data_IF_916945697599
#
_entry.id   IF_916945697599
#
_cell.length_a   1.000
_cell.length_b   1.000
_cell.length_c   1.000
_cell.angle_alpha   90.00
_cell.angle_beta   90.00
_cell.angle_gamma   90.00
#
_symmetry.space_group_name_H-M   'P 1'
#
loop_
_entity.id
_entity.type
_entity.pdbx_description
1 polymer ?
#
# COMPACT_ATOMS: atom_id res chain seq x y z
N UNK A 1 -3.96 28.09 39.80
CA UNK A 1 -4.09 29.14 38.88
C UNK A 1 -3.92 28.32 37.18
N UNK A 2 -4.88 27.93 36.60
CA UNK A 2 -4.56 27.12 35.46
C UNK A 2 -4.51 28.13 34.15
N UNK A 3 -2.98 27.88 33.73
CA UNK A 3 -2.74 28.02 32.62
C UNK A 3 -3.59 28.71 31.59
N UNK A 4 -3.63 29.93 31.05
CA UNK A 4 -4.75 30.92 29.70
C UNK A 4 -4.25 29.75 28.75
N UNK A 5 -3.10 29.19 28.92
CA UNK A 5 -2.66 28.28 27.09
C UNK A 5 -3.78 27.03 27.06
N UNK A 6 -3.88 26.37 28.67
CA UNK A 6 -5.13 25.13 28.68
C UNK A 6 -6.45 25.27 28.27
N UNK A 7 -6.83 26.93 28.81
CA UNK A 7 -8.32 27.01 28.38
C UNK A 7 -7.92 27.39 26.88
N UNK A 8 -7.40 27.65 26.33
CA UNK A 8 -7.46 27.89 24.54
C UNK A 8 -7.57 26.81 23.96
N UNK A 9 -6.34 25.46 24.77
CA UNK A 9 -6.54 24.14 23.52
C UNK A 9 -7.81 23.36 24.03
N UNK A 10 -8.58 23.52 25.01
CA UNK A 10 -9.77 22.86 24.87
C UNK A 10 -10.80 23.66 24.22
N UNK A 11 -10.91 25.13 23.93
CA UNK A 11 -11.98 25.57 23.29
C UNK A 11 -11.85 25.44 22.01
N UNK A 12 -10.71 25.19 21.26
CA UNK A 12 -10.52 24.23 20.05
C UNK A 12 -10.63 23.55 19.61
N UNK A 13 -10.57 22.78 20.74
CA UNK A 13 -11.03 21.03 20.59
C UNK A 13 -12.34 21.03 20.64
N UNK A 14 -13.19 21.94 21.61
CA UNK A 14 -15.01 21.65 21.29
C UNK A 14 -15.13 22.42 20.39
N UNK A 15 -14.86 23.52 19.82
CA UNK A 15 -15.23 24.11 18.37
C UNK A 15 -14.95 23.16 17.19
N UNK A 16 -14.01 22.06 16.90
CA UNK A 16 -13.73 21.52 16.13
C UNK A 16 -14.12 19.98 15.83
N UNK A 17 -15.07 20.00 17.30
CA UNK A 17 -16.01 18.57 17.92
C UNK A 17 -16.96 19.07 17.25
N UNK A 18 -17.70 20.44 17.73
CA UNK A 18 -19.01 21.12 17.15
C UNK A 18 -19.05 21.14 15.68
N UNK A 19 -18.00 21.19 14.88
CA UNK A 19 -18.29 21.46 13.22
C UNK A 19 -18.08 19.88 12.57
N UNK A 20 -17.53 19.08 13.38
CA UNK A 20 -17.86 17.83 12.33
C UNK A 20 -19.62 17.54 13.40
N UNK A 21 -19.82 17.50 14.25
CA UNK A 21 -20.87 17.34 14.37
C UNK A 21 -22.28 18.26 13.95
N UNK A 22 -22.05 19.25 13.12
CA UNK A 22 -23.54 19.60 12.13
C UNK A 22 -23.02 19.66 10.76
N UNK A 23 -22.30 18.40 10.72
CA UNK A 23 -21.57 17.91 8.82
C UNK A 23 -22.38 16.51 8.51
N UNK A 24 -23.32 15.58 9.96
CA UNK A 24 -23.85 14.99 9.40
C UNK A 24 -25.36 15.18 9.45
N UNK A 25 -26.08 15.97 8.52
CA UNK A 25 -27.82 15.92 8.73
C UNK A 25 -27.21 16.63 6.72
N UNK A 26 -27.56 15.74 5.77
CA UNK A 26 -28.39 15.80 4.64
C UNK A 26 -27.94 14.37 4.11
N UNK A 27 -28.69 13.77 4.04
CA UNK A 27 -29.43 12.61 2.61
C UNK A 27 -30.03 11.66 3.05
N UNK A 28 -30.97 12.07 3.42
CA UNK A 28 -32.16 10.60 3.35
C UNK A 28 -33.70 10.58 3.23
N UNK A 29 -33.92 11.40 2.39
CA UNK A 29 -35.20 12.10 2.44
C UNK A 29 -35.55 12.03 0.89
N UNK A 30 -35.13 11.23 0.11
CA UNK A 30 -36.03 11.24 -1.33
C UNK A 30 -36.65 10.00 -1.99
N UNK A 31 -36.55 9.03 -0.79
CA UNK A 31 -37.53 7.66 -1.16
C UNK A 31 -39.12 7.59 -0.72
N UNK A 32 -39.54 8.88 -0.01
CA UNK A 32 -40.57 8.70 0.52
C UNK A 32 -41.87 9.29 -0.12
N UNK A 33 -41.55 10.04 -1.08
CA UNK A 33 -42.57 11.21 -1.50
C UNK A 33 -43.53 10.65 -2.57
N UNK A 34 -43.24 9.42 -3.56
CA UNK A 34 -44.04 8.76 -3.87
C UNK A 34 -45.53 7.87 -3.34
N UNK A 35 -44.73 7.05 -2.52
CA UNK A 35 -45.26 5.82 -2.01
C UNK A 35 -46.56 6.35 -1.17
N UNK A 36 -46.54 7.45 -0.41
CA UNK A 36 -47.61 8.46 0.04
C UNK A 36 -48.81 8.63 -0.94
N UNK A 37 -48.29 8.89 -2.25
CA UNK A 37 -49.22 9.30 -3.00
C UNK A 37 -50.50 8.32 -3.51
N UNK A 38 -50.01 6.83 -3.56
CA UNK A 38 -50.98 5.87 -3.76
C UNK A 38 -52.10 5.46 -2.73
N UNK A 39 -51.28 5.35 -1.66
CA UNK A 39 -52.09 4.73 -0.21
C UNK A 39 -53.45 6.11 0.16
N UNK A 40 -53.11 6.94 -0.12
CA UNK A 40 -53.87 8.37 0.03
C UNK A 40 -54.97 8.16 -0.80
N UNK A 41 -54.99 8.09 -2.08
CA UNK A 41 -55.68 7.32 -3.16
C UNK A 41 -57.03 6.36 -2.63
N UNK A 42 -56.30 5.18 -1.83
CA UNK A 42 -57.22 4.51 -1.38
C UNK A 42 -58.09 4.79 -0.13
N UNK A 43 -57.71 6.03 0.27
CA UNK A 43 -58.20 6.75 1.50
C UNK A 43 -59.73 6.81 1.05
N UNK A 44 -60.13 7.33 -0.19
CA UNK A 44 -61.35 7.71 -0.69
C UNK A 44 -62.22 6.96 -0.93
N UNK A 45 -61.84 5.81 -0.94
CA UNK A 45 -62.61 4.50 -1.40
C UNK A 45 -63.01 3.80 -0.71
N UNK A 46 -64.71 2.89 -0.68
CA UNK A 46 -65.34 2.26 0.09
C UNK A 46 -64.52 1.02 1.30
N UNK A 47 -64.64 0.99 1.82
CA UNK A 47 -64.29 0.08 3.07
C UNK A 47 -64.10 -1.25 3.08
N UNK A 48 -64.36 -2.00 1.96
CA UNK A 48 -64.45 -3.02 1.40
C UNK A 48 -63.15 -2.98 0.91
N UNK A 49 -63.30 -2.06 -0.31
CA UNK A 49 -62.32 -1.88 -1.52
C UNK A 49 -60.68 -1.97 -1.27
N UNK A 50 -60.62 -1.09 0.05
CA UNK A 50 -59.75 -0.89 0.84
C UNK A 50 -58.32 -1.46 0.49
N UNK A 51 -58.65 -2.52 1.17
CA UNK A 51 -57.57 -3.88 1.18
C UNK A 51 -56.93 -3.97 -0.41
N UNK A 52 -57.82 -4.49 -0.67
CA UNK A 52 -57.66 -4.64 -2.42
C UNK A 52 -56.92 -3.59 -3.23
N UNK A 53 -57.27 -1.99 -2.88
CA UNK A 53 -56.48 -0.89 -3.34
C UNK A 53 -54.71 -0.90 -2.70
N UNK A 54 -54.72 -1.05 -1.50
CA UNK A 54 -53.59 -0.86 -0.94
C UNK A 54 -52.56 -2.29 -1.38
N UNK A 55 -53.08 -3.20 -1.50
CA UNK A 55 -52.13 -4.19 -2.55
C UNK A 55 -52.03 -4.19 -3.60
N UNK A 56 -52.91 -3.85 -4.64
CA UNK A 56 -52.79 -3.11 -5.95
C UNK A 56 -51.16 -1.79 -5.63
N UNK A 57 -51.33 -1.01 -5.01
CA UNK A 57 -50.17 -0.15 -4.66
C UNK A 57 -49.12 -0.41 -4.22
N UNK A 58 -48.86 -1.80 -3.58
CA UNK A 58 -47.82 -2.35 -3.04
C UNK A 58 -46.92 -3.32 -4.06
N UNK A 59 -48.04 -3.43 -4.97
CA UNK A 59 -47.41 -4.36 -6.16
C UNK A 59 -46.89 -3.40 -7.30
N UNK A 60 -47.76 -2.24 -7.45
CA UNK A 60 -46.88 -1.01 -8.41
C UNK A 60 -45.46 -0.30 -7.91
N UNK A 61 -45.49 -0.50 -6.61
CA UNK A 61 -44.17 -0.26 -5.81
C UNK A 61 -43.28 -0.89 -6.00
N UNK A 62 -43.23 -2.42 -5.93
CA UNK A 62 -42.15 -3.43 -6.19
C UNK A 62 -41.62 -3.49 -7.60
N UNK A 63 -42.41 -3.14 -8.35
CA UNK A 63 -42.28 -3.21 -9.92
C UNK A 63 -41.42 -2.16 -10.37
N UNK A 64 -41.65 -0.51 -10.27
CA UNK A 64 -41.23 0.36 -10.61
C UNK A 64 -39.34 -0.07 -9.32
N UNK A 65 -39.19 -0.74 -8.75
CA UNK A 65 -38.50 -0.50 -7.77
C UNK A 65 -37.28 -1.72 -8.53
N UNK A 66 -38.08 -2.58 -9.24
CA UNK A 66 -37.34 -3.67 -10.02
C UNK A 66 -37.02 -2.94 -11.25
N UNK A 67 -37.73 -2.42 -12.29
CA UNK A 67 -37.35 -1.40 -13.20
C UNK A 67 -35.84 -0.44 -12.88
N UNK A 68 -36.17 0.03 -12.06
CA UNK A 68 -35.35 1.03 -12.16
C UNK A 68 -33.75 0.48 -11.22
N UNK A 69 -33.82 -1.13 -10.44
CA UNK A 69 -32.31 -1.69 -10.29
C UNK A 69 -31.80 -2.03 -11.48
N UNK A 70 -32.58 -2.57 -12.82
CA UNK A 70 -32.52 -2.86 -14.41
C UNK A 70 -31.45 -1.26 -14.50
N UNK A 71 -32.36 -0.55 -14.79
CA UNK A 71 -31.79 0.53 -15.27
C UNK A 71 -30.42 0.91 -14.84
N UNK A 72 -29.96 0.84 -13.10
CA UNK A 72 -28.85 1.17 -12.85
C UNK A 72 -27.83 0.40 -12.74
N UNK A 73 -28.03 -1.11 -13.36
CA UNK A 73 -27.19 -2.28 -13.64
C UNK A 73 -26.84 -2.23 -15.10
N UNK A 74 -27.49 -1.23 -15.92
CA UNK A 74 -26.95 -0.92 -17.61
C UNK A 74 -25.91 -0.04 -17.17
N UNK A 75 -26.19 0.85 -16.77
CA UNK A 75 -25.28 2.54 -16.89
C UNK A 75 -24.13 1.75 -16.29
N UNK A 76 -24.19 0.82 -15.58
CA UNK A 76 -22.52 0.12 -15.26
C UNK A 76 -21.61 -0.30 -16.02
N UNK A 77 -22.64 -1.20 -16.90
CA UNK A 77 -21.90 -1.84 -18.13
C UNK A 77 -21.01 -0.99 -19.48
N UNK A 78 -21.79 0.00 -19.43
CA UNK A 78 -20.86 1.03 -20.49
C UNK A 78 -19.82 1.84 -20.39
N UNK A 79 -19.16 1.50 -19.30
CA UNK A 79 -18.01 2.07 -18.74
C UNK A 79 -16.75 0.86 -19.43
N UNK A 80 -16.57 0.53 -20.56
CA UNK A 80 -15.59 -0.27 -20.80
C UNK A 80 -14.49 0.38 -21.70
N UNK A 81 -13.87 1.64 -21.14
CA UNK A 81 -12.67 1.98 -21.35
C UNK A 81 -11.82 1.07 -21.43
N UNK A 82 -11.03 0.97 -22.71
CA UNK A 82 -10.16 -0.19 -23.14
C UNK A 82 -8.86 -0.24 -22.52
N UNK A 83 -8.21 -1.09 -21.58
CA UNK A 83 -6.88 -1.09 -20.98
C UNK A 83 -6.24 0.05 -22.20
N UNK A 84 -5.56 -0.40 -23.44
CA UNK A 84 -5.14 0.26 -24.30
C UNK A 84 -5.20 2.43 -24.83
N UNK A 85 -6.62 2.53 -24.05
CA UNK A 85 -7.01 4.44 -23.78
C UNK A 85 -6.36 4.80 -22.95
N UNK A 86 -6.23 3.76 -21.91
CA UNK A 86 -5.62 4.26 -20.37
C UNK A 86 -4.40 4.12 -20.42
N UNK A 87 -3.41 2.84 -21.36
CA UNK A 87 -2.49 3.07 -21.10
C UNK A 87 -1.47 3.98 -21.78
N UNK A 88 -2.43 5.00 -23.46
CA UNK A 88 -1.88 6.12 -24.01
C UNK A 88 -2.25 7.03 -23.17
N UNK A 89 -3.31 7.77 -22.44
CA UNK A 89 -2.82 8.64 -21.44
C UNK A 89 -2.15 8.74 -20.36
N UNK A 90 -1.67 7.31 -19.76
CA UNK A 90 -0.78 7.42 -18.72
C UNK A 90 1.18 7.52 -19.39
N UNK A 91 1.16 6.84 -20.66
CA UNK A 91 1.78 7.66 -21.62
C UNK A 91 2.39 8.86 -21.92
N UNK A 92 1.36 9.48 -22.40
CA UNK A 92 1.26 11.00 -22.16
C UNK A 92 1.76 11.53 -21.02
N UNK A 93 1.24 11.03 -20.01
CA UNK A 93 1.54 11.97 -18.76
C UNK A 93 2.78 11.27 -17.85
N UNK A 94 3.12 10.45 -18.78
CA UNK A 94 4.79 10.09 -18.75
C UNK A 94 6.09 10.75 -19.19
N UNK A 95 5.56 11.69 -20.48
CA UNK A 95 6.72 12.42 -21.54
C UNK A 95 7.65 12.92 -20.74
N UNK A 96 7.34 13.61 -19.60
CA UNK A 96 8.27 14.25 -18.69
C UNK A 96 9.53 13.84 -18.05
N UNK A 97 9.35 12.24 -17.45
CA UNK A 97 9.54 11.39 -16.34
C UNK A 97 10.84 10.65 -17.46
N UNK A 98 12.21 10.73 -16.95
CA UNK A 98 13.39 9.76 -17.60
C UNK A 98 12.89 8.26 -16.75
N UNK A 99 12.41 7.31 -17.56
CA UNK A 99 11.66 6.10 -16.59
C UNK A 99 12.84 5.32 -15.93
N UNK A 100 14.00 5.59 -16.82
CA UNK A 100 15.00 4.74 -16.69
C UNK A 100 16.37 5.55 -15.71
N UNK A 101 15.89 6.52 -15.20
CA UNK A 101 17.03 6.58 -14.25
C UNK A 101 16.57 7.06 -12.58
N UNK A 102 17.07 6.37 -12.41
CA UNK A 102 17.33 5.96 -10.50
C UNK A 102 18.24 6.89 -9.89
N UNK A 103 17.46 7.89 -9.33
CA UNK A 103 18.44 9.23 -8.42
C UNK A 103 18.16 8.25 -6.88
N UNK A 104 19.46 9.27 -5.69
CA UNK A 104 19.22 8.92 -4.71
C UNK A 104 18.01 9.37 -4.02
N UNK A 105 16.69 9.83 -4.67
CA UNK A 105 15.72 10.09 -3.85
C UNK A 105 14.89 9.00 -4.27
N UNK A 106 15.15 8.32 -5.27
CA UNK A 106 14.26 7.14 -5.55
C UNK A 106 14.64 5.93 -4.65
N UNK A 107 15.32 5.87 -3.55
CA UNK A 107 15.52 4.93 -2.79
C UNK A 107 14.73 5.44 -1.28
N UNK A 108 13.96 4.45 -0.48
CA UNK A 108 13.25 4.97 0.68
C UNK A 108 13.93 3.95 1.81
N UNK A 109 14.75 4.95 2.99
CA UNK A 109 15.23 4.02 3.59
C UNK A 109 13.95 3.49 4.36
N UNK A 110 14.28 1.73 4.74
CA UNK A 110 13.28 0.81 5.39
C UNK A 110 13.75 0.66 6.61
N UNK A 111 15.22 0.85 7.16
CA UNK A 111 15.33 0.44 8.05
C UNK A 111 16.57 1.46 8.70
N UNK A 112 16.63 1.86 9.94
CA UNK A 112 17.71 3.35 10.47
C UNK A 112 18.45 2.78 11.72
N UNK A 113 19.55 2.73 11.84
CA UNK A 113 19.57 3.31 13.58
C UNK A 113 20.56 3.82 13.13
N UNK A 114 21.91 3.93 14.48
CA UNK A 114 23.21 4.79 14.95
C UNK A 114 24.49 4.20 13.53
N UNK A 115 23.98 2.43 14.04
CA UNK A 115 25.06 1.82 13.26
C UNK A 115 24.84 1.66 11.95
N UNK A 116 23.96 1.63 11.36
CA UNK A 116 23.70 1.66 9.82
C UNK A 116 22.11 2.24 9.44
N UNK A 117 22.02 1.99 8.06
CA UNK A 117 21.06 1.95 6.94
C UNK A 117 20.70 0.93 5.83
N UNK A 118 19.56 0.68 6.19
CA UNK A 118 19.17 -0.03 4.87
C UNK A 118 17.89 0.57 4.18
N UNK A 119 18.52 1.12 2.75
CA UNK A 119 17.62 1.96 1.67
C UNK A 119 17.60 0.76 0.54
N UNK A 120 16.14 1.42 0.06
CA UNK A 120 15.64 0.35 -0.81
C UNK A 120 14.82 1.27 -2.19
N UNK A 121 15.04 1.09 -3.46
CA UNK A 121 14.61 1.53 -4.46
C UNK A 121 13.35 1.42 -4.60
N UNK A 122 12.29 2.18 -4.92
CA UNK A 122 11.13 2.35 -5.33
C UNK A 122 10.83 0.96 -6.02
N UNK A 123 9.80 -0.03 -6.63
CA UNK A 123 9.39 -0.90 -7.33
C UNK A 123 9.42 -0.26 -8.62
N UNK A 124 10.05 -1.15 -9.50
CA UNK A 124 10.13 -0.43 -10.92
C UNK A 124 8.47 -0.04 -11.52
N UNK A 125 7.51 -1.29 -11.40
CA UNK A 125 6.40 -0.96 -11.85
C UNK A 125 5.89 0.38 -11.39
N UNK A 126 5.73 0.73 -10.14
CA UNK A 126 5.33 1.69 -9.46
C UNK A 126 6.05 3.31 -10.13
N UNK A 127 6.91 2.74 -10.58
CA UNK A 127 7.64 4.19 -11.77
C UNK A 127 7.13 4.67 -13.05
N UNK A 128 7.56 2.99 -13.53
CA UNK A 128 7.15 3.02 -15.13
C UNK A 128 6.65 2.13 -15.30
N UNK A 129 5.05 1.49 -16.18
CA UNK A 129 4.71 0.43 -16.94
C UNK A 129 5.64 -0.35 -18.04
N UNK A 130 6.70 0.43 -18.10
CA UNK A 130 7.60 0.16 -19.02
C UNK A 130 8.44 -1.09 -18.39
N UNK A 131 8.35 -0.75 -17.55
CA UNK A 131 9.40 -1.45 -15.93
C UNK A 131 9.01 -2.71 -15.57
N UNK A 132 7.62 -3.30 -15.98
CA UNK A 132 6.86 -4.13 -15.83
C UNK A 132 7.51 -5.48 -15.59
N UNK A 133 8.28 -5.67 -16.72
CA UNK A 133 9.10 -7.03 -16.82
C UNK A 133 9.91 -7.43 -15.72
N UNK A 134 10.35 -6.32 -15.46
CA UNK A 134 11.64 -6.41 -13.98
C UNK A 134 10.92 -6.06 -12.60
N UNK A 135 9.29 -6.17 -12.77
CA UNK A 135 8.82 -5.96 -11.48
C UNK A 135 9.36 -7.13 -10.18
N UNK A 136 9.49 -7.87 -10.67
CA UNK A 136 9.63 -9.01 -9.63
C UNK A 136 11.18 -8.79 -8.97
N UNK A 137 11.96 -8.01 -9.31
CA UNK A 137 12.85 -7.45 -8.55
C UNK A 137 13.39 -6.32 -8.26
N UNK A 138 14.49 -6.04 -6.84
CA UNK A 138 14.03 -4.91 -6.10
C UNK A 138 15.78 -4.45 -6.08
N UNK A 139 15.93 -3.54 -5.81
CA UNK A 139 17.49 -2.93 -5.52
C UNK A 139 17.42 -2.20 -4.08
N UNK A 140 18.53 -2.98 -3.40
CA UNK A 140 19.29 -1.92 -2.50
C UNK A 140 20.36 -1.95 -1.61
N UNK A 141 20.67 -1.38 -0.77
CA UNK A 141 22.07 -0.66 -0.21
C UNK A 141 21.82 -0.53 1.16
N UNK A 142 22.62 -1.47 1.71
CA UNK A 142 22.98 -1.51 3.23
C UNK A 142 24.45 -0.88 3.44
N UNK A 143 24.24 -0.03 4.47
CA UNK A 143 25.49 0.78 4.51
C UNK A 143 25.85 -0.32 6.76
N UNK A 144 26.71 -0.33 6.70
CA UNK A 144 27.27 -0.69 8.40
C UNK A 144 28.16 0.40 8.33
N UNK A 145 28.01 0.64 9.65
CA UNK A 145 29.09 1.27 10.07
C UNK A 145 30.40 1.19 10.38
N UNK A 146 31.43 1.39 11.26
CA UNK A 146 33.38 0.71 11.60
C UNK A 146 32.46 -0.16 12.53
N UNK A 147 32.74 -1.49 13.12
CA UNK A 147 32.55 -1.48 14.28
C UNK A 147 31.38 -1.99 14.89
N UNK A 148 30.30 -2.20 13.44
CA UNK A 148 28.72 -2.60 13.68
C UNK A 148 28.62 -4.13 13.63
N UNK A 149 27.26 -4.01 13.96
CA UNK A 149 26.80 -5.91 13.59
C UNK A 149 25.10 -5.86 12.86
N UNK A 150 25.35 -6.54 11.57
CA UNK A 150 23.52 -6.19 11.37
C UNK A 150 23.28 -7.70 11.81
N UNK A 151 22.30 -7.65 12.78
CA UNK A 151 21.67 -8.77 13.52
C UNK A 151 20.85 -9.49 12.47
N UNK A 152 20.91 -11.44 12.74
CA UNK A 152 20.26 -12.34 11.93
C UNK A 152 18.84 -12.04 11.45
N UNK A 153 18.27 -11.77 10.10
CA UNK A 153 17.13 -12.00 9.62
C UNK A 153 17.31 -12.88 8.24
N UNK A 154 15.96 -13.10 8.13
CA UNK A 154 15.83 -13.73 6.60
C UNK A 154 14.96 -12.63 5.58
N UNK A 155 14.61 -13.07 4.77
CA UNK A 155 13.88 -12.49 3.59
C UNK A 155 13.00 -13.58 2.50
N UNK A 156 12.05 -13.49 2.57
CA UNK A 156 11.35 -13.85 1.40
C UNK A 156 11.58 -13.56 0.19
N UNK A 157 13.03 -13.01 -0.55
CA UNK A 157 13.50 -12.58 -1.61
C UNK A 157 15.48 -13.46 -1.53
N UNK A 158 15.10 -13.92 -3.00
CA UNK A 158 16.46 -14.17 -3.26
C UNK A 158 17.50 -13.32 -3.84
N UNK A 159 18.85 -12.93 -2.79
CA UNK A 159 19.32 -11.70 -2.54
C UNK A 159 20.49 -12.15 -3.33
N UNK A 160 21.08 -11.69 -4.44
CA UNK A 160 22.84 -11.27 -4.80
C UNK A 160 23.15 -10.39 -4.19
N UNK A 161 24.53 -10.56 -3.36
CA UNK A 161 25.00 -9.24 -2.82
C UNK A 161 26.43 -8.90 -3.32
N UNK A 162 26.65 -7.42 -4.29
CA UNK A 162 27.60 -7.14 -4.69
C UNK A 162 28.46 -6.23 -2.70
N UNK A 163 29.80 -6.34 -2.75
CA UNK A 163 30.72 -5.30 -2.01
C UNK A 163 30.63 -4.68 -2.62
N UNK A 164 30.61 -3.45 -2.80
CA UNK A 164 30.85 -2.04 -3.10
C UNK A 164 31.94 -1.37 -2.42
N UNK A 165 32.00 -1.47 -0.89
CA UNK A 165 32.96 -0.63 -0.42
C UNK A 165 33.18 -1.64 1.06
N UNK A 166 34.29 -1.09 1.54
CA UNK A 166 35.03 -1.77 2.84
C UNK A 166 35.11 -3.16 2.45
N UNK A 167 35.36 -3.92 4.16
CA UNK A 167 35.48 -5.48 4.51
C UNK A 167 34.67 -6.20 5.37
N UNK A 168 34.15 -7.16 5.60
CA UNK A 168 32.98 -7.78 6.79
C UNK A 168 33.55 -9.28 6.70
N UNK A 169 32.71 -9.70 7.60
CA UNK A 169 32.12 -11.04 7.64
C UNK A 169 30.60 -11.13 7.54
N UNK A 170 30.48 -11.93 6.52
CA UNK A 170 29.04 -12.26 6.28
C UNK A 170 28.90 -13.97 6.65
N UNK A 171 27.56 -14.17 7.74
CA UNK A 171 27.50 -15.52 7.90
C UNK A 171 25.83 -15.71 7.47
N UNK A 172 25.83 -16.91 6.85
CA UNK A 172 24.71 -17.39 6.49
C UNK A 172 24.24 -18.47 7.21
N UNK A 173 23.41 -19.03 7.18
CA UNK A 173 22.26 -20.56 8.32
C UNK A 173 20.87 -20.67 7.13
N UNK A 174 21.58 -21.87 6.51
CA UNK A 174 20.84 -22.76 5.90
C UNK A 174 20.74 -24.10 6.07
N UNK A 175 19.29 -24.60 6.18
CA UNK A 175 19.05 -25.93 6.53
C UNK A 175 19.87 -26.74 7.49
N UNK A 176 19.96 -25.83 8.39
CA UNK A 176 20.63 -25.71 10.00
C UNK A 176 22.52 -25.91 9.22
N UNK A 177 22.94 -25.67 8.45
CA UNK A 177 24.75 -25.35 8.01
C UNK A 177 24.62 -24.32 8.20
N UNK A 178 25.50 -23.61 8.88
CA UNK A 178 26.28 -21.94 9.45
C UNK A 178 27.60 -22.20 8.21
N UNK A 179 27.75 -21.19 7.57
CA UNK A 179 28.85 -20.61 6.51
C UNK A 179 28.89 -19.06 7.00
N UNK A 180 30.32 -19.43 7.24
CA UNK A 180 31.22 -17.73 7.61
C UNK A 180 32.24 -17.43 6.62
N UNK A 181 32.16 -16.43 6.19
CA UNK A 181 33.45 -16.01 5.01
C UNK A 181 33.66 -14.55 5.34
N UNK A 182 34.91 -13.98 4.99
CA UNK A 182 35.29 -12.70 4.98
C UNK A 182 35.30 -12.17 3.19
N UNK A 183 34.48 -10.50 3.51
CA UNK A 183 33.96 -10.56 2.38
C UNK A 183 34.98 -8.92 2.16
N UNK A 184 35.28 -8.59 0.75
CA UNK A 184 35.81 -7.36 0.80
C UNK A 184 35.39 -6.98 -0.39
N UNK A 185 35.89 -5.83 -1.05
CA UNK A 185 35.07 -4.68 -1.87
C UNK A 185 35.39 -5.51 -3.30
N UNK A 186 34.61 -5.55 -3.96
CA UNK A 186 34.51 -6.50 -5.44
C UNK A 186 33.96 -7.80 -5.10
N UNK A 187 33.78 -8.79 -4.07
CA UNK A 187 33.15 -9.37 -4.07
C UNK A 187 31.58 -9.87 -3.90
N UNK A 188 31.24 -10.50 -4.22
CA UNK A 188 29.89 -11.29 -4.75
C UNK A 188 29.46 -12.48 -3.73
N UNK A 189 28.32 -12.06 -3.03
CA UNK A 189 27.27 -13.38 -2.12
C UNK A 189 26.47 -13.76 -3.01
N UNK A 190 25.83 -14.80 -2.44
CA UNK A 190 24.17 -15.03 -2.61
C UNK A 190 23.72 -15.21 -1.04
N UNK A 191 22.63 -14.72 -1.08
CA UNK A 191 21.77 -15.58 0.21
C UNK A 191 20.64 -15.89 -0.35
N UNK A 192 19.66 -17.26 -0.06
CA UNK A 192 18.67 -17.61 -0.50
C UNK A 192 17.31 -17.12 -0.38
N UNK A 193 16.28 -16.95 -0.44
CA UNK A 193 15.06 -16.36 0.49
C UNK A 193 15.55 -17.73 1.56
N UNK A 194 14.81 -17.21 2.89
CA UNK A 194 14.65 -18.23 4.16
C UNK A 194 15.96 -18.54 4.52
N UNK A 195 17.28 -17.95 4.00
CA UNK A 195 18.29 -17.94 4.60
C UNK A 195 18.76 -17.01 5.38
N UNK A 196 18.82 -17.62 6.75
CA UNK A 196 19.06 -16.72 7.41
C UNK A 196 20.34 -16.17 7.62
N UNK A 197 20.61 -14.61 7.47
CA UNK A 197 21.63 -13.85 7.51
C UNK A 197 22.10 -12.78 8.20
N UNK A 198 23.57 -12.41 8.59
CA UNK A 198 23.92 -11.79 9.57
C UNK A 198 25.28 -11.20 8.92
N UNK A 199 25.58 -9.97 9.25
CA UNK A 199 26.94 -9.27 8.79
C UNK A 199 27.71 -8.55 9.92
N UNK A 200 29.08 -8.53 10.31
CA UNK A 200 29.77 -7.82 10.83
C UNK A 200 30.53 -7.01 10.01
N UNK A 201 30.69 -5.88 10.51
CA UNK A 201 31.78 -5.19 9.82
C UNK A 201 32.60 -4.51 11.12
N UNK A 202 34.11 -5.66 11.07
CA UNK A 202 35.29 -5.53 12.06
C UNK A 202 36.11 -4.28 11.85
N UNK A 203 35.94 -3.55 10.58
CA UNK A 203 36.47 -2.50 10.73
C UNK A 203 36.35 -1.02 11.57
N UNK A 204 37.45 -0.61 11.91
CA UNK A 204 37.38 0.53 12.72
C UNK A 204 37.09 1.82 12.23
N UNK A 205 37.60 1.92 11.08
CA UNK A 205 37.48 3.34 10.42
C UNK A 205 36.20 3.38 9.01
N UNK A 206 36.55 2.18 8.18
CA UNK A 206 35.83 2.68 7.07
C UNK A 206 34.31 1.59 7.16
N UNK A 207 32.93 2.16 6.54
CA UNK A 207 32.14 1.41 6.35
C UNK A 207 31.96 0.24 5.91
N UNK A 208 31.12 -0.64 5.43
CA UNK A 208 30.83 -1.78 4.98
C UNK A 208 29.62 -1.20 3.76
N UNK A 209 29.62 -1.04 2.64
CA UNK A 209 28.25 -0.93 1.85
C UNK A 209 28.25 -1.73 1.07
N UNK A 210 27.12 -2.51 0.45
CA UNK A 210 26.63 -3.48 -0.13
C UNK A 210 25.81 -3.24 -0.62
N UNK A 211 25.77 -3.31 -2.29
CA UNK A 211 24.42 -3.68 -2.63
C UNK A 211 24.05 -4.63 -3.43
N UNK A 212 22.66 -4.76 -3.35
CA UNK A 212 21.70 -5.92 -3.35
C UNK A 212 20.92 -6.06 -4.44
N UNK A 213 20.79 -7.02 -5.18
CA UNK A 213 20.03 -7.20 -5.67
C UNK A 213 18.44 -8.52 -5.20
N UNK A 214 17.44 -8.57 -5.09
CA UNK A 214 16.68 -9.08 -4.71
C UNK A 214 15.51 -9.18 -6.02
N UNK A 215 15.29 -10.77 -6.18
CA UNK A 215 14.14 -11.46 -6.47
C UNK A 215 13.27 -12.20 -6.15
N UNK A 216 11.83 -11.70 -5.84
CA UNK A 216 10.81 -11.35 -4.85
C UNK A 216 10.35 -12.82 -5.25
N UNK A 217 9.82 -13.69 -4.28
CA UNK A 217 9.33 -15.38 -4.85
C UNK A 217 7.81 -15.19 -3.99
N UNK A 218 7.14 -14.49 -3.34
CA UNK A 218 6.06 -14.43 -2.54
C UNK A 218 5.40 -13.54 -3.63
N UNK A 219 5.28 -12.25 -3.40
CA UNK A 219 4.71 -11.02 -3.89
C UNK A 219 5.29 -10.40 -5.22
N UNK A 220 5.14 -10.15 -6.33
CA UNK A 220 5.66 -9.44 -7.47
C UNK A 220 6.24 -8.22 -6.72
N UNK A 221 7.50 -8.02 -6.90
CA UNK A 221 8.44 -6.42 -6.38
C UNK A 221 8.09 -6.33 -4.77
N UNK A 222 7.25 -7.09 -3.90
CA UNK A 222 7.22 -6.93 -2.52
C UNK A 222 8.30 -8.09 -2.09
N UNK A 223 8.90 -7.50 -0.56
CA UNK A 223 9.79 -8.37 0.58
C UNK A 223 9.69 -7.81 1.85
N UNK A 224 10.20 -9.04 2.32
CA UNK A 224 9.51 -8.33 4.46
C UNK A 224 11.16 -9.20 4.91
N UNK A 225 11.58 -8.10 5.69
CA UNK A 225 12.49 -8.62 6.75
C UNK A 225 11.88 -9.93 7.98
N UNK A 226 12.24 -10.98 8.05
CA UNK A 226 12.09 -11.25 9.43
C UNK A 226 13.21 -11.47 10.49
N UNK A 227 13.01 -10.79 11.64
CA UNK A 227 14.31 -11.01 11.95
C UNK A 227 13.76 -11.96 13.58
N UNK A 228 14.36 -12.62 13.72
CA UNK A 228 14.64 -14.13 14.48
C UNK A 228 14.49 -13.64 16.13
N UNK A 229 14.02 -14.37 16.84
CA UNK A 229 13.74 -13.88 18.61
C UNK A 229 15.21 -13.37 18.87
N UNK A 230 15.39 -11.74 19.58
CA UNK A 230 16.25 -11.35 20.03
C UNK A 230 16.73 -11.65 21.97
#
# INVERSE_FOLDING_TARGET
MVSARIVLLLATLLCAAAAVASSWEDDNHHGGHKSGRCVRRCEDRPRHQRPRCLEQCREEEREKRQERSRHEADDRSGEGSSEDEREKEEEEKQKDRRPYVFDRHSFRRVVRSEQGSLRVLRPFDEVSRLLRGIRDYRVAVLEANPRSFVVPSHTDAHCICYVAEGEGVVTTIENGERRSYTIKQGHVFVAPAGAITYLANTDGRKKLVIAKILHTISVPGEFQFFFGPG
#
